data_IF_039661513823
#
_entry.id   IF_039661513823
#
_cell.length_a   1.000
_cell.length_b   1.000
_cell.length_c   1.000
_cell.angle_alpha   90.00
_cell.angle_beta   90.00
_cell.angle_gamma   90.00
#
_symmetry.space_group_name_H-M   'P 1'
#
loop_
_entity.id
_entity.type
_entity.pdbx_description
1 polymer ?
#
# COMPACT_ATOMS: atom_id res chain seq x y z
N UNK A 1 70.14 -36.95 -27.09
CA UNK A 1 69.89 -35.99 -26.91
C UNK A 1 68.05 -35.99 -26.74
N UNK A 2 68.27 -35.84 -25.41
CA UNK A 2 66.59 -35.69 -24.64
C UNK A 2 66.36 -34.46 -24.08
N UNK A 3 65.38 -33.48 -24.64
CA UNK A 3 65.55 -31.99 -23.64
C UNK A 3 63.87 -32.24 -22.70
N UNK A 4 64.31 -32.79 -21.55
CA UNK A 4 63.40 -32.16 -20.60
C UNK A 4 62.38 -30.89 -20.71
N UNK A 5 61.08 -31.52 -20.65
CA UNK A 5 60.29 -29.73 -20.46
C UNK A 5 59.79 -29.92 -19.04
N UNK A 6 59.70 -28.78 -18.29
CA UNK A 6 59.41 -28.09 -17.15
C UNK A 6 58.04 -27.99 -17.16
N UNK A 7 57.29 -28.52 -16.74
CA UNK A 7 55.76 -28.09 -16.69
C UNK A 7 55.61 -27.63 -15.04
N UNK A 8 55.44 -26.07 -15.43
CA UNK A 8 55.33 -25.24 -14.13
C UNK A 8 53.75 -25.22 -13.50
N UNK A 9 53.30 -25.93 -12.25
CA UNK A 9 52.10 -25.74 -12.16
C UNK A 9 51.44 -24.25 -11.35
N UNK A 10 51.17 -23.71 -12.01
CA UNK A 10 50.30 -22.28 -11.62
C UNK A 10 49.18 -22.67 -10.46
N UNK A 11 49.68 -22.94 -9.03
CA UNK A 11 48.23 -22.36 -7.94
C UNK A 11 47.63 -21.56 -8.16
N UNK A 12 46.50 -21.37 -8.82
CA UNK A 12 45.34 -20.14 -8.64
C UNK A 12 44.89 -20.27 -7.00
N UNK A 13 44.94 -19.22 -6.10
CA UNK A 13 44.05 -19.37 -5.20
C UNK A 13 43.36 -18.62 -5.20
N UNK A 14 41.95 -19.44 -5.47
CA UNK A 14 40.34 -18.21 -5.30
C UNK A 14 40.38 -17.66 -4.23
N UNK A 15 40.18 -16.19 -4.50
CA UNK A 15 39.65 -15.45 -2.94
C UNK A 15 38.15 -15.95 -2.58
N UNK A 16 38.28 -16.61 -1.45
CA UNK A 16 36.63 -17.06 -0.66
C UNK A 16 36.27 -16.07 -0.28
N UNK A 17 35.00 -15.20 -1.18
CA UNK A 17 33.98 -14.04 -0.90
C UNK A 17 33.45 -14.85 0.44
N UNK A 18 33.72 -14.31 1.47
CA UNK A 18 32.82 -14.41 2.82
C UNK A 18 31.18 -13.60 2.55
N UNK A 19 30.40 -14.40 2.59
CA UNK A 19 29.51 -13.81 2.05
C UNK A 19 28.59 -13.50 3.43
N UNK A 20 28.96 -11.46 3.91
CA UNK A 20 28.53 -11.03 4.98
C UNK A 20 26.78 -11.58 4.94
N UNK A 21 26.08 -12.27 6.02
CA UNK A 21 24.98 -12.82 6.53
C UNK A 21 23.96 -11.16 6.78
N UNK A 22 23.04 -11.18 5.79
CA UNK A 22 22.00 -10.18 6.03
C UNK A 22 21.38 -10.42 7.22
N UNK A 23 21.62 -9.43 8.09
CA UNK A 23 21.05 -9.63 9.75
C UNK A 23 19.58 -9.70 9.14
N UNK A 24 18.37 -10.51 9.25
CA UNK A 24 16.89 -10.51 9.24
C UNK A 24 16.97 -9.06 10.33
N UNK A 25 15.83 -8.37 9.16
CA UNK A 25 14.88 -7.34 10.03
C UNK A 25 14.70 -7.63 11.62
N UNK A 26 14.58 -7.20 12.13
CA UNK A 26 14.25 -6.97 13.99
C UNK A 26 12.93 -7.18 13.17
N UNK A 27 11.80 -8.04 14.46
CA UNK A 27 10.46 -8.41 14.01
C UNK A 27 10.22 -7.75 15.06
N UNK A 28 8.74 -6.49 14.72
CA UNK A 28 8.03 -6.08 15.44
C UNK A 28 7.72 -6.04 16.19
N UNK A 29 7.55 -6.28 17.86
CA UNK A 29 7.04 -6.94 18.72
C UNK A 29 5.25 -6.92 18.68
N UNK A 30 4.52 -8.27 18.70
CA UNK A 30 3.06 -8.41 18.30
C UNK A 30 2.18 -7.33 18.73
N UNK A 31 2.64 -6.65 20.21
CA UNK A 31 1.34 -5.69 20.93
C UNK A 31 1.49 -4.42 20.16
N UNK A 32 3.14 -4.21 19.90
CA UNK A 32 3.47 -2.91 18.67
C UNK A 32 2.63 -3.04 17.32
N UNK A 33 2.34 -4.25 16.99
CA UNK A 33 1.59 -4.44 15.44
C UNK A 33 0.15 -4.12 15.88
N UNK A 34 -0.26 -4.75 17.07
CA UNK A 34 -1.87 -4.65 17.15
C UNK A 34 -2.07 -3.06 17.14
N UNK A 35 -1.04 -1.89 18.08
CA UNK A 35 -1.45 -0.63 18.33
C UNK A 35 -1.47 0.06 16.82
N UNK A 36 -0.52 -0.04 15.68
CA UNK A 36 -0.66 0.10 14.90
C UNK A 36 -1.29 -0.37 14.33
N UNK A 37 -1.77 -0.89 13.92
CA UNK A 37 -2.65 -1.81 12.85
C UNK A 37 -4.36 -1.28 13.46
N UNK A 38 -4.51 -0.95 14.16
CA UNK A 38 -5.58 -0.02 14.90
C UNK A 38 -5.16 1.24 14.40
N UNK A 39 -4.54 2.04 14.72
CA UNK A 39 -4.30 3.14 14.12
C UNK A 39 -4.23 3.16 12.50
N UNK A 40 -3.75 2.41 11.84
CA UNK A 40 -4.20 2.25 10.26
C UNK A 40 -5.55 2.04 10.30
N UNK A 41 -6.34 1.23 10.70
CA UNK A 41 -7.84 0.62 10.89
C UNK A 41 -8.34 2.38 10.91
N UNK A 42 -7.97 3.25 11.39
CA UNK A 42 -8.59 4.57 11.44
C UNK A 42 -8.60 5.84 10.39
N UNK A 43 -6.88 5.91 10.07
CA UNK A 43 -6.45 6.35 8.85
C UNK A 43 -7.63 5.94 7.72
N UNK A 44 -8.07 4.56 7.41
CA UNK A 44 -8.60 3.85 6.40
C UNK A 44 -9.85 4.57 6.91
N UNK A 45 -10.58 4.44 7.87
CA UNK A 45 -11.94 4.94 7.99
C UNK A 45 -11.84 6.44 8.03
N UNK A 46 -11.11 7.61 8.15
CA UNK A 46 -10.87 8.63 8.40
C UNK A 46 -10.70 8.85 6.91
N UNK A 47 -9.72 8.64 5.80
CA UNK A 47 -9.71 8.78 4.75
C UNK A 47 -11.10 8.85 4.18
N UNK A 48 -11.61 8.19 4.30
CA UNK A 48 -13.24 7.92 3.63
C UNK A 48 -14.12 9.13 4.10
N UNK A 49 -14.05 9.75 4.99
CA UNK A 49 -15.08 10.62 5.89
C UNK A 49 -14.63 11.69 5.41
N UNK A 50 -13.40 12.01 5.17
CA UNK A 50 -12.41 13.18 4.73
C UNK A 50 -12.83 13.24 2.80
N UNK A 51 -13.32 12.26 2.61
CA UNK A 51 -13.22 12.30 1.05
C UNK A 51 -14.93 12.73 1.11
N UNK A 52 -15.55 11.84 2.03
CA UNK A 52 -16.91 12.25 1.66
C UNK A 52 -17.07 13.69 1.88
N UNK A 53 -16.54 14.20 3.19
CA UNK A 53 -16.76 15.50 3.50
C UNK A 53 -15.95 16.44 2.66
N UNK A 54 -15.30 16.14 1.82
CA UNK A 54 -14.47 16.60 0.87
C UNK A 54 -13.83 17.56 1.85
N UNK A 55 -13.06 17.57 2.50
CA UNK A 55 -12.05 17.68 3.28
C UNK A 55 -10.67 17.81 2.30
N UNK A 56 -10.22 18.56 1.33
CA UNK A 56 -9.40 18.46 0.18
C UNK A 56 -7.86 18.20 1.06
N UNK A 57 -7.80 18.99 2.12
CA UNK A 57 -6.13 19.22 2.57
C UNK A 57 -5.67 18.16 3.90
N UNK A 58 -7.09 17.72 4.36
CA UNK A 58 -6.56 16.44 5.25
C UNK A 58 -6.69 15.47 4.58
N UNK A 59 -7.07 14.88 3.73
CA UNK A 59 -7.57 13.88 2.49
C UNK A 59 -5.95 13.87 1.94
N UNK A 60 -5.56 14.98 1.50
CA UNK A 60 -4.22 14.49 0.97
C UNK A 60 -2.86 14.46 1.86
N UNK A 61 -3.03 14.91 3.11
CA UNK A 61 -1.89 14.77 3.87
C UNK A 61 -1.77 13.33 4.39
N UNK A 62 -2.82 12.64 3.85
CA UNK A 62 -2.60 11.33 4.50
C UNK A 62 -1.58 10.23 3.20
N UNK A 63 -1.83 11.17 2.11
CA UNK A 63 -0.79 10.16 0.75
C UNK A 63 0.39 10.83 1.20
N UNK A 64 1.52 9.66 0.56
CA UNK A 64 2.93 9.95 -0.13
C UNK A 64 3.36 10.95 -1.00
N UNK A 65 3.51 11.37 -1.33
CA UNK A 65 4.11 11.87 -2.57
C UNK A 65 4.13 11.42 -3.76
N UNK A 66 4.52 9.64 -3.75
CA UNK A 66 3.98 8.77 -4.98
C UNK A 66 3.09 8.14 -4.87
N UNK A 67 1.53 8.68 -4.03
CA UNK A 67 0.94 8.03 -4.27
C UNK A 67 -0.03 7.37 -5.56
N UNK A 68 -0.77 6.31 -5.44
CA UNK A 68 -1.53 6.10 -6.74
C UNK A 68 -2.92 5.02 -6.66
N UNK A 69 -3.36 5.10 -7.13
CA UNK A 69 -4.82 3.98 -7.08
C UNK A 69 -4.97 3.18 -8.29
N UNK A 70 -5.26 1.59 -8.40
CA UNK A 70 -5.32 1.07 -9.46
C UNK A 70 -6.84 0.87 -9.60
N UNK A 71 -7.85 0.99 -10.55
CA UNK A 71 -9.18 0.96 -10.52
C UNK A 71 -9.70 0.54 -11.79
N UNK A 72 -11.49 -0.13 -12.26
CA UNK A 72 -11.66 -0.02 -13.64
C UNK A 72 -11.18 0.72 -14.61
N UNK A 73 -10.73 1.91 -14.35
CA UNK A 73 -10.43 2.83 -15.61
C UNK A 73 -8.83 2.91 -15.69
N UNK A 74 -8.04 1.85 -15.00
CA UNK A 74 -6.62 1.65 -15.27
C UNK A 74 -5.81 2.50 -13.76
N UNK A 75 -4.58 3.12 -13.81
CA UNK A 75 -3.55 3.40 -13.35
C UNK A 75 -3.64 5.05 -13.23
N UNK A 76 -3.96 5.81 -12.12
CA UNK A 76 -3.88 6.93 -11.62
C UNK A 76 -2.93 7.62 -10.41
N UNK A 77 -1.90 8.38 -11.16
CA UNK A 77 -0.95 8.98 -10.16
C UNK A 77 -1.68 10.02 -8.82
N UNK A 78 -0.97 10.53 -8.19
CA UNK A 78 -1.40 11.08 -6.76
C UNK A 78 -2.36 11.79 -7.33
N UNK A 79 -2.17 13.31 -8.23
CA UNK A 79 -2.72 14.53 -8.28
C UNK A 79 -4.27 13.75 -9.03
N UNK A 80 -4.51 13.35 -10.00
CA UNK A 80 -5.59 13.28 -10.73
C UNK A 80 -6.35 12.02 -9.60
N UNK A 81 -6.15 11.04 -8.71
CA UNK A 81 -6.84 11.02 -7.69
C UNK A 81 -7.72 10.79 -6.91
N UNK A 82 -6.22 12.17 -6.23
CA UNK A 82 -7.41 13.13 -5.52
C UNK A 82 -7.99 13.98 -5.72
N UNK A 83 -7.96 14.30 -7.07
CA UNK A 83 -9.45 15.16 -7.46
C UNK A 83 -10.65 14.44 -7.36
N UNK A 84 -10.36 12.99 -8.73
CA UNK A 84 -11.38 12.52 -8.73
C UNK A 84 -12.53 11.82 -7.03
N UNK A 85 -11.23 11.69 -5.95
CA UNK A 85 -12.07 11.49 -4.99
C UNK A 85 -12.52 12.83 -4.18
N UNK A 86 -12.56 13.74 -4.39
CA UNK A 86 -12.68 15.64 -4.60
C UNK A 86 -14.21 15.73 -5.72
N UNK A 87 -14.34 15.04 -6.50
CA UNK A 87 -15.24 15.70 -7.47
C UNK A 87 -16.74 16.14 -6.83
N UNK A 88 -16.57 17.06 -7.49
CA UNK A 88 -18.06 17.80 -6.70
C UNK A 88 -19.92 17.18 -6.64
N UNK A 89 -19.66 16.74 -7.81
CA UNK A 89 -20.59 15.77 -8.59
C UNK A 89 -20.97 14.10 -8.19
N UNK A 90 -19.59 14.12 -7.22
CA UNK A 90 -20.13 12.48 -6.59
C UNK A 90 -20.62 12.84 -5.05
N UNK A 91 -21.68 12.13 -4.53
CA UNK A 91 -22.30 12.62 -3.66
C UNK A 91 -22.07 10.70 -2.82
N UNK A 92 -22.31 10.65 -1.95
CA UNK A 92 -22.68 9.64 -1.46
C UNK A 92 -23.28 9.62 -0.05
N UNK A 93 -24.56 8.47 -0.57
CA UNK A 93 -26.06 8.93 0.71
C UNK A 93 -25.51 8.00 1.80
N UNK A 94 -24.89 6.85 1.44
CA UNK A 94 -24.52 5.83 3.09
C UNK A 94 -23.25 5.14 2.14
N UNK A 95 -22.13 4.55 3.44
CA UNK A 95 -21.03 4.12 3.05
C UNK A 95 -20.64 3.67 4.80
N UNK A 96 -20.56 2.20 4.16
CA UNK A 96 -20.24 1.20 5.31
C UNK A 96 -18.63 0.42 5.21
N UNK A 97 -18.03 0.31 5.89
CA UNK A 97 -16.52 0.08 5.78
C UNK A 97 -16.29 -1.06 6.95
N UNK A 98 -16.09 -2.36 6.90
CA UNK A 98 -16.37 -3.24 7.79
C UNK A 98 -15.06 -4.65 7.21
N UNK A 99 -14.86 -5.45 8.04
CA UNK A 99 -14.32 -6.70 7.95
C UNK A 99 -12.22 -6.07 7.62
N UNK A 100 -11.84 -5.18 8.64
CA UNK A 100 -10.62 -4.58 8.46
C UNK A 100 -9.62 -5.72 8.93
N UNK A 101 -8.84 -6.02 8.19
CA UNK A 101 -7.52 -6.72 8.19
C UNK A 101 -6.26 -6.31 7.49
N UNK A 102 -5.22 -5.90 8.53
CA UNK A 102 -3.64 -5.65 8.24
C UNK A 102 -2.88 -6.06 8.45
N UNK A 103 -1.86 -6.51 7.37
CA UNK A 103 -1.04 -7.50 7.32
C UNK A 103 0.23 -6.74 7.25
N UNK A 104 0.83 -6.71 8.36
CA UNK A 104 2.82 -6.30 8.13
C UNK A 104 3.71 -6.94 6.99
N UNK A 105 3.65 -6.34 5.92
CA UNK A 105 4.54 -7.13 4.62
C UNK A 105 6.08 -6.28 5.14
N UNK A 106 6.45 -5.18 6.29
CA UNK A 106 7.65 -5.03 6.65
C UNK A 106 7.14 -4.65 8.00
N UNK A 107 8.94 -3.86 8.55
CA UNK A 107 8.71 -3.34 9.69
C UNK A 107 7.96 -2.03 9.72
N UNK A 108 8.20 -1.18 8.10
CA UNK A 108 7.93 0.17 8.06
C UNK A 108 6.82 0.03 6.73
N UNK A 109 6.42 -1.16 6.65
CA UNK A 109 4.77 -1.39 5.70
C UNK A 109 4.19 -2.65 5.98
N UNK A 110 2.58 -1.64 5.88
CA UNK A 110 1.68 -3.13 5.87
C UNK A 110 0.40 -2.40 5.07
N UNK A 111 -0.23 -3.92 4.58
CA UNK A 111 -1.20 -4.04 3.71
C UNK A 111 -2.80 -3.82 4.43
N UNK A 112 -3.61 -2.88 4.50
CA UNK A 112 -5.14 -2.62 4.93
C UNK A 112 -5.79 -3.21 4.11
N UNK A 113 -6.80 -4.13 4.08
CA UNK A 113 -7.77 -4.75 3.64
C UNK A 113 -9.18 -4.76 4.01
N UNK A 114 -10.02 -4.28 3.43
CA UNK A 114 -11.65 -4.32 3.87
C UNK A 114 -12.87 -4.55 3.05
N UNK A 115 -13.81 -4.60 3.67
CA UNK A 115 -14.76 -4.50 2.72
C UNK A 115 -15.79 -2.96 2.28
N UNK A 116 -16.15 -2.56 1.54
CA UNK A 116 -16.31 -1.63 1.54
C UNK A 116 -17.90 -1.44 0.81
N UNK A 117 -19.54 -0.84 1.28
CA UNK A 117 -20.14 -0.71 1.16
C UNK A 117 -20.86 0.37 0.37
N UNK A 118 -21.12 1.07 -0.53
CA UNK A 118 -21.92 2.29 -0.63
C UNK A 118 -22.51 3.11 -2.06
N UNK A 119 -23.40 3.82 -1.80
CA UNK A 119 -24.33 4.15 -2.88
C UNK A 119 -24.52 5.58 -2.35
N UNK A 120 -24.89 6.36 -4.01
CA UNK A 120 -25.03 7.32 -3.81
C UNK A 120 -25.50 7.94 -5.49
N UNK A 121 -24.49 8.95 -5.53
CA UNK A 121 -25.21 9.70 -6.86
C UNK A 121 -23.38 10.16 -7.67
N UNK A 122 -23.42 10.05 -9.07
CA UNK A 122 -22.01 10.26 -9.65
C UNK A 122 -22.66 11.04 -10.63
N UNK A 123 -22.77 12.11 -11.17
CA UNK A 123 -22.87 12.95 -12.20
C UNK A 123 -24.64 12.82 -12.16
N UNK A 124 -25.19 12.55 -11.46
CA UNK A 124 -26.79 12.72 -11.36
C UNK A 124 -27.26 11.29 -11.54
N UNK A 125 -26.22 10.15 -11.83
CA UNK A 125 -26.83 9.23 -11.62
C UNK A 125 -26.36 8.17 -10.61
N UNK A 126 -27.30 7.34 -10.10
CA UNK A 126 -26.92 6.53 -8.91
C UNK A 126 -26.01 5.41 -9.56
N UNK A 127 -25.34 4.97 -8.20
CA UNK A 127 -24.08 3.78 -8.17
C UNK A 127 -24.41 3.03 -6.78
N UNK A 128 -24.31 2.22 -7.08
CA UNK A 128 -24.13 1.51 -5.72
C UNK A 128 -22.51 0.38 -5.78
N UNK A 129 -21.85 0.86 -4.86
CA UNK A 129 -20.06 0.12 -4.62
C UNK A 129 -20.39 -1.31 -3.32
N UNK A 130 -20.02 -2.23 -3.86
CA UNK A 130 -19.70 -3.32 -3.40
C UNK A 130 -18.61 -4.15 -3.27
N UNK A 131 -17.13 -3.13 -2.82
CA UNK A 131 -15.95 -4.14 -3.14
C UNK A 131 -15.21 -4.53 -1.94
N UNK A 132 -13.92 -5.38 -2.50
CA UNK A 132 -12.94 -5.40 -1.50
C UNK A 132 -11.89 -4.87 -1.55
N UNK A 133 -11.43 -3.76 -0.84
CA UNK A 133 -10.55 -3.15 -0.90
C UNK A 133 -9.09 -3.33 -0.51
N UNK A 134 -7.85 -2.38 -0.30
CA UNK A 134 -7.00 -2.39 -0.31
C UNK A 134 -6.06 -1.08 -0.48
N UNK A 135 -5.29 -0.74 0.31
CA UNK A 135 -4.53 0.32 0.82
C UNK A 135 -2.97 -0.22 1.45
N UNK A 136 -2.00 0.19 0.65
CA UNK A 136 -0.73 -0.01 1.11
C UNK A 136 -0.17 1.47 1.61
N UNK A 137 0.35 1.34 3.30
CA UNK A 137 0.77 2.00 4.12
C UNK A 137 2.11 1.91 4.58
N UNK A 138 2.90 3.02 3.96
CA UNK A 138 4.36 2.74 4.50
C UNK A 138 4.51 4.23 5.41
N UNK A 139 5.51 3.71 6.29
CA UNK A 139 5.99 4.79 7.20
C UNK A 139 7.19 5.45 6.71
N UNK A 140 7.22 6.64 6.46
CA UNK A 140 8.08 7.60 6.04
C UNK A 140 8.18 9.12 6.62
N UNK A 141 9.59 9.23 7.27
CA UNK A 141 10.22 10.36 8.45
C UNK A 141 9.20 10.23 9.42
N UNK A 142 8.87 8.92 9.78
CA UNK A 142 8.06 8.65 11.40
C UNK A 142 6.48 8.71 11.00
N UNK A 143 6.22 9.01 10.06
CA UNK A 143 4.53 8.83 9.30
C UNK A 143 4.14 7.97 8.75
N UNK A 144 2.75 7.44 9.22
CA UNK A 144 2.38 6.23 8.11
C UNK A 144 1.98 7.46 6.85
N UNK A 145 2.04 6.79 5.73
CA UNK A 145 1.14 7.51 4.54
C UNK A 145 0.61 6.60 4.14
N UNK A 146 -0.32 6.30 2.99
CA UNK A 146 -1.15 5.54 2.32
C UNK A 146 -0.23 6.10 1.04
N UNK A 147 0.33 5.03 0.30
CA UNK A 147 0.93 4.88 -1.02
C UNK A 147 -0.03 4.25 -2.28
N UNK A 148 -0.47 3.53 -1.96
CA UNK A 148 -1.52 2.95 -2.73
C UNK A 148 -2.70 2.53 -2.42
N UNK A 149 -4.26 2.41 -3.14
CA UNK A 149 -5.40 2.25 -3.01
C UNK A 149 -5.75 1.47 -4.22
N UNK A 150 -6.51 0.63 -4.16
CA UNK A 150 -7.26 -0.81 -5.23
C UNK A 150 -9.14 -0.64 -4.47
N UNK A 151 -9.50 -0.95 -5.22
CA UNK A 151 -10.55 -1.24 -4.96
C UNK A 151 -11.71 -2.78 -6.24
N UNK A 152 -12.24 -3.42 -5.51
CA UNK A 152 -12.38 -5.03 -6.56
C UNK A 152 -13.72 -4.82 -6.15
N UNK A 153 -14.67 -4.60 -7.45
CA UNK A 153 -15.93 -5.27 -7.52
C UNK A 153 -16.26 -6.28 -6.82
N UNK A 154 -17.42 -6.88 -6.23
CA UNK A 154 -17.53 -8.16 -5.70
C UNK A 154 -17.98 -8.85 -6.49
N UNK A 155 -18.44 -10.30 -6.84
CA UNK A 155 -19.57 -10.75 -7.97
C UNK A 155 -20.63 -10.55 -7.79
N UNK A 156 -21.27 -9.90 -8.87
CA UNK A 156 -22.73 -10.14 -8.86
C UNK A 156 -23.15 -11.09 -8.86
N UNK A 157 -24.15 -11.37 -7.71
CA UNK A 157 -24.70 -12.20 -7.48
C UNK A 157 -26.32 -12.43 -8.45
#
# INVERSE_FOLDING_TARGET
MYTALATLLLNAALPVIAATASASPASVPAAANDIIGQRLVAEERASWDLAIKRNADAYKALHASDFFTVGGAGIAARAPSEASAMDPNVRFDHCELAGFDVHFVAQDAALVTYHVKANGLDHGKTFQLDSYASSLWMKRNGQWLNVFYQATPTPKQ
#
